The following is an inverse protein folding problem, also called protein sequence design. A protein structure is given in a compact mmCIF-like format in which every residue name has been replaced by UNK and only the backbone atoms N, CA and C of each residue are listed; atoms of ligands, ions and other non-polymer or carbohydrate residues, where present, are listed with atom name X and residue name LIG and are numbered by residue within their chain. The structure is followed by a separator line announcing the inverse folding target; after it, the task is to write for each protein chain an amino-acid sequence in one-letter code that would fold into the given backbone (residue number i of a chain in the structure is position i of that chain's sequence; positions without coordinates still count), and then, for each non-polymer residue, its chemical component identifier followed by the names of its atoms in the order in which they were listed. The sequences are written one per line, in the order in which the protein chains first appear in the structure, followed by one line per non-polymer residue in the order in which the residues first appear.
data_IF_716428714110
#
_entry.id   IF_716428714110
#
_cell.length_a   1.000
_cell.length_b   1.000
_cell.length_c   1.000
_cell.angle_alpha   90.00
_cell.angle_beta   90.00
_cell.angle_gamma   90.00
#
_symmetry.space_group_name_H-M   'P 1'
#
loop_
_entity.id
_entity.type
_entity.pdbx_description
1 polymer ?
#
# COMPACT_ATOMS: atom_id res chain seq x y z
N UNK A 1 49.37 7.60 -28.18
CA UNK A 1 48.81 7.17 -26.96
C UNK A 1 47.65 8.16 -26.22
N UNK A 2 46.50 7.95 -26.11
CA UNK A 2 45.49 9.07 -25.70
C UNK A 2 44.30 8.42 -25.63
N UNK A 3 43.73 7.63 -24.73
CA UNK A 3 42.44 6.96 -24.35
C UNK A 3 42.34 7.67 -22.95
N UNK A 4 42.20 8.98 -23.58
CA UNK A 4 40.91 9.85 -22.38
C UNK A 4 40.20 9.42 -22.50
N UNK A 5 39.41 8.67 -21.33
CA UNK A 5 38.19 7.74 -20.67
C UNK A 5 37.36 9.03 -20.72
N UNK A 6 36.31 8.79 -22.06
CA UNK A 6 34.95 9.37 -21.40
C UNK A 6 34.20 8.10 -20.96
N UNK A 7 34.46 8.36 -19.27
CA UNK A 7 33.66 7.58 -18.12
C UNK A 7 33.05 8.34 -17.41
N UNK A 8 32.61 9.59 -17.27
CA UNK A 8 31.66 10.46 -16.52
C UNK A 8 30.41 10.97 -17.90
N UNK A 9 29.14 10.62 -17.23
CA UNK A 9 27.81 11.04 -17.26
C UNK A 9 27.45 9.63 -18.65
N UNK A 10 27.72 8.83 -17.80
CA UNK A 10 26.30 7.95 -17.09
C UNK A 10 25.98 7.94 -15.61
N UNK A 11 25.54 9.30 -15.31
CA UNK A 11 24.23 9.64 -14.26
C UNK A 11 23.04 9.34 -15.24
N UNK A 12 23.00 8.02 -14.89
CA UNK A 12 21.77 7.97 -15.43
C UNK A 12 20.41 8.64 -14.57
N UNK A 13 19.70 9.20 -14.91
CA UNK A 13 18.62 9.98 -14.06
C UNK A 13 18.13 9.10 -14.16
N UNK A 14 17.81 8.29 -13.04
CA UNK A 14 16.92 7.41 -12.47
C UNK A 14 15.86 8.00 -11.69
N UNK A 15 15.37 8.75 -12.84
CA UNK A 15 14.32 9.30 -12.20
C UNK A 15 13.40 7.97 -12.10
N UNK A 16 13.46 6.87 -11.27
CA UNK A 16 13.03 5.42 -10.71
C UNK A 16 12.04 6.69 -10.29
N UNK A 17 10.91 5.83 -10.76
CA UNK A 17 9.33 6.22 -9.91
C UNK A 17 9.30 6.10 -8.53
N UNK A 18 9.09 7.40 -8.54
CA UNK A 18 9.01 7.22 -7.02
C UNK A 18 7.77 7.44 -6.15
N UNK A 19 6.82 6.42 -6.00
CA UNK A 19 5.78 6.00 -5.31
C UNK A 19 5.54 7.20 -4.19
N UNK A 20 4.73 8.11 -4.17
CA UNK A 20 4.76 9.15 -2.74
C UNK A 20 3.84 8.56 -2.39
N UNK A 21 3.84 8.63 -0.47
CA UNK A 21 3.61 8.20 0.64
C UNK A 21 1.68 8.00 0.03
N UNK A 22 1.08 9.26 -0.62
CA UNK A 22 -0.33 9.63 -0.86
C UNK A 22 -0.37 8.44 -1.67
N UNK A 23 0.04 8.20 -2.75
CA UNK A 23 -0.47 7.28 -3.96
C UNK A 23 -0.33 5.87 -3.81
N UNK A 24 0.74 5.48 -2.73
CA UNK A 24 0.60 4.69 -1.59
C UNK A 24 -0.40 4.07 -1.13
N UNK A 25 -0.72 5.17 -0.12
CA UNK A 25 -2.00 4.86 0.42
C UNK A 25 -3.68 4.29 -0.21
N UNK A 26 -3.51 5.20 -1.17
CA UNK A 26 -4.39 5.45 -2.43
C UNK A 26 -4.78 4.12 -2.83
N UNK A 27 -3.49 3.16 -3.79
CA UNK A 27 -3.32 2.33 -3.85
C UNK A 27 -3.73 1.05 -3.52
N UNK A 28 -2.95 1.02 -1.92
CA UNK A 28 -3.31 -0.18 -0.90
C UNK A 28 -4.86 0.01 -0.38
N UNK A 29 -5.43 1.51 -0.35
CA UNK A 29 -6.67 1.27 -0.07
C UNK A 29 -8.03 0.79 -1.12
N UNK A 30 -7.23 0.85 -2.52
CA UNK A 30 -8.39 0.91 -3.08
C UNK A 30 -8.40 -0.58 -3.51
N UNK A 31 -7.43 -1.42 -3.61
CA UNK A 31 -7.43 -3.17 -3.70
C UNK A 31 -8.17 -3.42 -2.51
N UNK A 32 -8.12 -2.64 -0.97
CA UNK A 32 -8.57 -3.01 0.34
C UNK A 32 -10.22 -3.22 0.03
N UNK A 33 -10.95 -1.76 -0.76
CA UNK A 33 -12.05 -1.88 -1.38
C UNK A 33 -12.74 -3.21 -2.16
N UNK A 34 -11.92 -2.94 -3.02
CA UNK A 34 -12.17 -4.32 -4.24
C UNK A 34 -12.33 -5.25 -3.29
N UNK A 35 -11.49 -5.51 -2.74
CA UNK A 35 -11.57 -6.90 -1.66
C UNK A 35 -12.59 -6.96 -0.58
N UNK A 36 -13.04 -6.01 -0.36
CA UNK A 36 -13.70 -5.95 0.72
C UNK A 36 -15.64 -6.18 -0.17
N UNK A 37 -15.66 -5.51 -1.17
CA UNK A 37 -16.70 -5.78 -2.30
C UNK A 37 -16.71 -7.44 -3.07
N UNK A 38 -15.90 -7.53 -3.15
CA UNK A 38 -16.11 -9.09 -3.45
C UNK A 38 -15.83 -9.76 -2.56
N UNK A 39 -15.51 -10.12 -1.25
CA UNK A 39 -15.44 -10.71 -0.31
C UNK A 39 -16.90 -10.48 0.50
N UNK A 40 -17.28 -9.46 0.40
CA UNK A 40 -18.81 -8.69 1.15
C UNK A 40 -18.24 -8.43 2.90
N UNK A 41 -17.44 -7.74 2.90
CA UNK A 41 -16.71 -7.39 4.40
C UNK A 41 -17.30 -6.08 4.75
N UNK A 42 -18.11 -6.04 5.86
CA UNK A 42 -18.95 -4.41 6.13
C UNK A 42 -18.40 -3.73 6.89
N UNK A 43 -17.10 -4.05 7.36
CA UNK A 43 -15.94 -3.46 8.45
C UNK A 43 -14.52 -2.98 8.35
N UNK A 44 -14.35 -3.51 7.12
CA UNK A 44 -12.61 -2.76 6.84
C UNK A 44 -12.62 -1.60 6.85
N UNK A 45 -11.72 -1.40 7.64
CA UNK A 45 -10.83 0.23 7.52
C UNK A 45 -10.44 0.31 6.46
N UNK A 46 -10.52 1.76 6.38
CA UNK A 46 -9.01 2.44 5.57
C UNK A 46 -7.99 2.52 6.45
N UNK A 47 -6.80 2.42 5.74
CA UNK A 47 -5.45 2.56 5.95
C UNK A 47 -5.06 3.85 5.87
N UNK A 48 -4.13 4.36 6.92
CA UNK A 48 -3.82 5.86 7.06
C UNK A 48 -1.85 5.65 7.27
N UNK A 49 -1.41 6.25 6.07
CA UNK A 49 -0.01 5.98 6.20
C UNK A 49 0.77 6.65 7.64
N UNK A 50 1.52 5.85 7.98
CA UNK A 50 2.31 5.80 9.28
C UNK A 50 3.71 5.89 8.96
N UNK A 51 4.96 7.14 9.14
CA UNK A 51 5.93 6.79 8.85
C UNK A 51 7.03 6.62 9.73
N UNK A 52 5.72 5.62 10.80
CA UNK A 52 7.48 4.92 11.84
C UNK A 52 7.15 3.60 11.09
N UNK A 53 6.09 3.26 10.67
CA UNK A 53 6.29 1.96 9.79
C UNK A 53 6.92 1.99 8.74
N UNK A 54 6.89 2.75 8.04
CA UNK A 54 8.04 3.07 6.68
C UNK A 54 9.23 2.68 7.35
N UNK A 55 10.12 3.38 8.15
CA UNK A 55 11.22 2.91 8.93
C UNK A 55 11.13 1.42 9.10
N UNK A 56 10.33 0.93 9.88
CA UNK A 56 10.59 -0.40 9.99
C UNK A 56 10.20 -1.49 8.69
N UNK A 57 9.60 -1.17 7.87
CA UNK A 57 9.62 -1.74 6.58
C UNK A 57 11.07 -1.72 5.98
N UNK A 58 11.82 -0.62 5.81
CA UNK A 58 12.81 -0.04 5.61
C UNK A 58 14.07 -1.09 6.14
N UNK A 59 14.07 -1.73 7.09
CA UNK A 59 14.85 -2.57 8.29
C UNK A 59 14.30 -3.69 7.89
N UNK A 60 13.30 -4.01 7.44
CA UNK A 60 12.97 -5.62 6.71
C UNK A 60 13.54 -5.93 5.34
N UNK A 61 13.82 -4.95 4.36
CA UNK A 61 14.41 -4.79 3.68
C UNK A 61 15.64 -5.13 3.12
N UNK A 62 16.30 -4.41 4.29
CA UNK A 62 17.88 -4.41 4.65
C UNK A 62 18.42 -6.19 4.49
N UNK A 63 17.62 -6.52 5.40
CA UNK A 63 17.42 -7.94 6.06
C UNK A 63 17.63 -8.75 4.45
N UNK A 64 16.89 -8.52 3.43
CA UNK A 64 17.15 -8.76 2.21
C UNK A 64 17.55 -8.40 1.05
N UNK A 65 18.87 -7.71 1.35
CA UNK A 65 19.71 -6.91 0.55
C UNK A 65 18.43 -5.45 -0.42
N UNK A 66 17.45 -5.57 0.22
CA UNK A 66 16.37 -4.65 -0.48
C UNK A 66 15.54 -5.39 -1.73
N UNK A 67 15.62 -6.94 -2.01
CA UNK A 67 14.96 -7.48 -2.96
C UNK A 67 14.80 -8.98 -2.21
N UNK A 68 14.11 -8.96 -1.12
CA UNK A 68 13.34 -10.54 -1.14
C UNK A 68 12.70 -10.89 -2.20
N UNK A 69 12.47 -12.15 -2.38
CA UNK A 69 11.29 -12.88 -2.82
C UNK A 69 10.00 -12.35 -1.94
N UNK A 70 9.10 -13.26 -2.93
CA UNK A 70 7.61 -13.21 -1.81
C UNK A 70 6.99 -13.56 -0.45
N UNK A 71 7.66 -12.45 0.52
CA UNK A 71 7.17 -13.04 1.72
C UNK A 71 6.17 -12.60 2.49
N UNK A 72 5.33 -13.48 3.36
CA UNK A 72 4.65 -12.86 4.41
C UNK A 72 4.66 -13.22 5.64
N UNK A 73 4.99 -12.14 6.45
CA UNK A 73 5.37 -12.02 7.90
C UNK A 73 3.93 -11.89 8.82
N UNK A 74 4.45 -12.70 9.68
CA UNK A 74 3.27 -11.86 10.62
C UNK A 74 3.68 -11.57 12.21
N UNK A 75 3.45 -10.69 12.70
CA UNK A 75 4.11 -10.33 14.30
C UNK A 75 3.13 -9.74 15.38
N UNK A 76 3.46 -9.97 16.58
CA UNK A 76 2.56 -9.28 17.25
C UNK A 76 2.14 -7.99 17.07
N UNK A 77 3.26 -7.17 16.51
CA UNK A 77 2.90 -5.68 15.91
C UNK A 77 2.40 -5.30 14.83
N UNK A 78 3.28 -5.99 14.12
CA UNK A 78 2.90 -5.85 12.52
C UNK A 78 3.19 -6.62 11.65
N UNK A 79 2.34 -6.74 10.60
CA UNK A 79 2.03 -7.35 9.29
C UNK A 79 3.15 -7.03 8.20
N UNK A 80 3.72 -7.97 7.86
CA UNK A 80 4.38 -7.50 6.39
C UNK A 80 4.14 -8.67 5.10
N UNK A 81 4.26 -7.32 4.35
CA UNK A 81 4.20 -8.54 3.24
C UNK A 81 5.20 -7.77 2.01
N UNK A 82 6.20 -8.73 1.84
CA UNK A 82 7.38 -8.52 0.75
C UNK A 82 6.76 -8.85 -0.66
N UNK A 83 7.74 -8.07 -1.67
CA UNK A 83 7.57 -8.12 -2.83
C UNK A 83 5.86 -8.93 -3.65
N UNK A 84 4.86 -7.53 -3.21
CA UNK A 84 3.41 -8.65 -3.48
C UNK A 84 3.17 -8.50 -4.75
N UNK A 85 3.88 -7.90 -5.71
CA UNK A 85 3.44 -7.94 -7.22
C UNK A 85 3.87 -9.34 -7.77
N UNK A 86 5.00 -10.67 -7.29
CA UNK A 86 5.11 -11.52 -7.53
C UNK A 86 4.06 -12.51 -7.09
N UNK A 87 3.13 -12.20 -6.20
CA UNK A 87 1.91 -13.16 -6.17
C UNK A 87 0.60 -13.05 -7.15
N UNK A 88 0.62 -11.69 -7.77
CA UNK A 88 -0.35 -11.69 -8.89
C UNK A 88 -0.71 -12.70 -10.16
N UNK A 89 0.68 -12.64 -10.76
CA UNK A 89 0.98 -13.52 -11.54
C UNK A 89 0.23 -15.34 -11.50
N UNK A 90 0.45 -15.43 -10.34
CA UNK A 90 -0.15 -17.08 -9.31
C UNK A 90 -1.58 -17.21 -9.64
N UNK A 91 -2.30 -15.90 -10.10
CA UNK A 91 -3.69 -16.61 -9.96
C UNK A 91 -4.73 -15.93 -8.90
N UNK A 92 -5.95 -15.73 -9.12
CA UNK A 92 -6.64 -15.00 -8.57
C UNK A 92 -6.72 -15.71 -6.82
N UNK A 93 -7.34 -16.90 -6.64
CA UNK A 93 -6.92 -17.65 -6.17
C UNK A 93 -5.80 -17.96 -4.88
N UNK A 94 -4.58 -17.86 -5.31
CA UNK A 94 -3.34 -17.82 -4.91
C UNK A 94 -3.54 -16.26 -4.15
N UNK A 95 -4.19 -15.66 -4.51
CA UNK A 95 -3.78 -14.04 -4.16
C UNK A 95 -5.29 -13.60 -3.11
N UNK A 96 -6.06 -14.65 -3.12
CA UNK A 96 -7.01 -14.60 -2.36
C UNK A 96 -6.90 -14.89 -1.04
N UNK A 97 -6.21 -15.95 -1.22
CA UNK A 97 -5.02 -16.75 -0.33
C UNK A 97 -4.17 -15.65 0.68
N UNK A 98 -3.84 -15.19 -0.03
CA UNK A 98 -2.99 -13.91 0.44
C UNK A 98 -3.54 -12.93 1.61
N UNK A 99 -4.60 -11.91 0.76
CA UNK A 99 -5.24 -11.39 0.99
C UNK A 99 -6.38 -11.92 2.46
N UNK A 100 -6.57 -12.99 2.63
CA UNK A 100 -6.84 -13.48 4.20
C UNK A 100 -5.79 -13.95 4.96
N UNK A 101 -4.18 -13.77 4.87
CA UNK A 101 -3.31 -13.95 5.75
C UNK A 101 -3.18 -12.37 5.89
N UNK A 102 -3.95 -11.48 5.32
CA UNK A 102 -3.45 -10.33 5.45
C UNK A 102 -2.17 -9.36 4.79
N UNK A 103 -2.15 -10.10 3.37
CA UNK A 103 -1.17 -9.24 2.30
C UNK A 103 -1.42 -7.35 2.30
N UNK A 104 -2.71 -6.92 2.53
CA UNK A 104 -2.98 -5.59 2.51
C UNK A 104 -3.41 -5.20 3.57
N UNK A 105 -3.33 -5.53 5.19
CA UNK A 105 -3.27 -5.66 6.13
C UNK A 105 -4.27 -6.32 6.43
N UNK A 106 -5.02 -6.49 7.76
CA UNK A 106 -6.31 -6.83 7.87
C UNK A 106 -7.56 -6.09 7.84
N UNK A 107 -8.53 -6.67 7.99
CA UNK A 107 -9.71 -5.73 7.97
C UNK A 107 -10.06 -5.02 8.97
N UNK A 108 -9.50 -5.20 10.00
CA UNK A 108 -9.58 -3.89 10.95
C UNK A 108 -8.05 -3.03 11.50
N UNK A 109 -7.21 -3.32 10.92
CA UNK A 109 -6.06 -2.51 10.62
C UNK A 109 -6.19 -1.49 10.36
N UNK A 110 -5.58 -0.50 10.72
CA UNK A 110 -5.68 1.24 10.75
C UNK A 110 -4.31 1.83 10.14
N UNK A 111 -3.60 1.42 10.42
CA UNK A 111 -1.99 2.22 9.78
C UNK A 111 -1.31 1.10 8.68
N UNK A 112 -0.33 1.51 8.14
CA UNK A 112 0.31 1.18 6.81
C UNK A 112 1.34 2.26 6.84
N UNK A 113 2.69 1.69 6.29
CA UNK A 113 3.35 2.31 5.32
C UNK A 113 3.90 0.99 3.90
N UNK A 114 4.02 1.56 2.60
CA UNK A 114 4.67 0.65 1.55
C UNK A 114 6.20 1.53 1.45
N UNK A 115 6.95 0.54 0.42
CA UNK A 115 7.90 0.81 -0.15
C UNK A 115 8.15 0.31 -1.62
N UNK A 116 8.54 0.98 -2.63
CA UNK A 116 8.76 0.75 -4.09
C UNK A 116 10.33 0.79 -3.94
N UNK A 117 10.88 -0.68 -3.80
CA UNK A 117 12.10 -0.47 -4.14
C UNK A 117 12.83 -1.27 -5.63
N UNK A 118 13.75 -0.89 -6.12
CA UNK A 118 14.39 -1.10 -7.05
C UNK A 118 15.64 -2.13 -6.91
N UNK A 119 16.01 -3.44 -7.64
CA UNK A 119 16.29 -4.46 -7.25
C UNK A 119 17.67 -4.32 -7.69
N UNK A 120 19.28 -4.86 -7.41
CA UNK A 120 20.25 -3.87 -7.78
C UNK A 120 20.55 -5.44 -8.63
N UNK A 121 20.56 -6.35 -8.62
CA UNK A 121 20.52 -7.48 -9.50
C UNK A 121 20.43 -7.19 -10.54
N UNK A 122 18.73 -7.03 -10.77
CA UNK A 122 18.04 -7.07 -12.30
C UNK A 122 17.35 -6.22 -12.62
N UNK A 123 17.61 -4.85 -11.72
CA UNK A 123 16.70 -3.83 -12.01
C UNK A 123 14.94 -4.05 -12.21
N UNK A 124 14.57 -5.69 -11.11
CA UNK A 124 13.07 -5.09 -11.27
C UNK A 124 12.73 -4.51 -9.90
N UNK A 125 11.33 -4.10 -10.31
CA UNK A 125 10.89 -3.01 -9.16
C UNK A 125 9.90 -3.80 -8.00
N UNK A 126 10.09 -4.34 -6.63
CA UNK A 126 9.35 -5.37 -5.51
C UNK A 126 8.28 -3.93 -4.93
N UNK A 127 7.10 -4.23 -4.94
CA UNK A 127 6.22 -3.65 -4.39
C UNK A 127 6.13 -4.48 -2.49
N UNK A 128 6.26 -3.44 -1.68
CA UNK A 128 6.15 -4.19 -0.30
C UNK A 128 5.04 -3.25 0.82
N UNK A 129 4.09 -3.86 1.38
CA UNK A 129 3.18 -3.64 2.80
C UNK A 129 3.52 -3.62 4.29
N UNK A 130 3.68 -2.94 4.70
CA UNK A 130 3.84 -3.50 6.36
C UNK A 130 2.51 -2.59 7.01
N UNK A 131 1.70 -3.05 7.93
CA UNK A 131 0.46 -2.82 8.72
C UNK A 131 1.00 -3.11 10.01
N UNK A 132 -0.48 -2.60 10.62
CA UNK A 132 -0.35 -2.68 12.01
C UNK A 132 -1.13 -4.26 11.82
N UNK A 133 -0.66 -4.82 13.02
CA UNK A 133 -1.25 -6.40 13.40
C UNK A 133 -2.49 -6.42 14.45
N UNK A 134 -3.70 -6.85 13.46
CA UNK A 134 -4.54 -7.17 14.69
C UNK A 134 -4.97 -8.52 14.15
N UNK A 135 -6.02 -9.01 15.47
CA UNK A 135 -6.24 -10.23 14.76
C UNK A 135 -7.79 -10.22 13.29
N UNK A 136 -7.26 -11.17 12.06
CA UNK A 136 -8.65 -11.42 11.41
C UNK A 136 -10.08 -11.25 12.17
N UNK A 137 -10.97 -10.23 11.50
CA UNK A 137 -12.48 -9.98 12.41
C UNK A 137 -12.98 -9.12 11.31
N UNK A 138 -13.23 -10.17 9.83
CA UNK A 138 -14.55 -9.61 8.84
C UNK A 138 -15.97 -9.82 9.36
N UNK A 139 -16.52 -8.80 9.25
CA UNK A 139 -17.99 -9.06 9.48
C UNK A 139 -19.01 -9.17 8.14
N UNK A 140 -19.49 -9.99 7.66
CA UNK A 140 -20.37 -10.95 6.54
C UNK A 140 -21.38 -9.55 6.25
N UNK A 141 -21.54 -8.39 5.03
CA UNK A 141 -22.41 -7.73 4.69
C UNK A 141 -21.62 -6.67 3.49
N UNK A 142 -22.38 -5.81 3.01
CA UNK A 142 -22.21 -4.97 2.25
C UNK A 142 -20.82 -3.85 2.68
N UNK A 143 -20.00 -3.55 1.69
CA UNK A 143 -19.07 -2.50 2.08
C UNK A 143 -19.50 -1.47 2.68
N UNK A 144 -18.96 -1.34 4.16
CA UNK A 144 -19.27 -0.13 4.93
C UNK A 144 -20.30 -0.13 5.71
N UNK A 145 -21.49 -1.36 5.63
CA UNK A 145 -22.24 -1.43 6.82
C UNK A 145 -22.58 -2.04 8.32
N UNK A 146 -21.14 -1.66 8.31
CA UNK A 146 -20.36 -2.36 10.06
C UNK A 146 -19.57 -1.42 9.91
N UNK A 147 -19.33 0.09 9.89
CA UNK A 147 -18.74 0.70 10.42
C UNK A 147 -18.89 1.73 11.62
N UNK A 148 -20.50 1.48 11.17
CA UNK A 148 -21.08 2.43 12.99
C UNK A 148 -20.77 1.54 13.84
N UNK A 149 -20.86 0.21 13.80
CA UNK A 149 -20.85 -0.56 15.21
C UNK A 149 -19.31 -0.50 15.83
N UNK A 150 -18.35 0.30 15.50
CA UNK A 150 -17.18 0.86 15.52
C UNK A 150 -16.70 2.09 15.82
N UNK A 151 -17.88 2.58 15.45
CA UNK A 151 -17.87 4.36 15.72
C UNK A 151 -17.22 5.01 14.89
N UNK A 152 -17.60 4.58 13.37
CA UNK A 152 -16.61 4.77 12.42
C UNK A 152 -17.85 5.01 10.99
N UNK A 153 -17.29 5.81 10.11
CA UNK A 153 -18.44 6.30 8.89
C UNK A 153 -17.60 5.45 7.59
N UNK A 154 -19.15 5.24 7.14
CA UNK A 154 -18.26 4.44 5.94
C UNK A 154 -17.92 5.65 4.40
N UNK A 155 -16.76 5.69 3.78
CA UNK A 155 -16.62 6.28 2.75
C UNK A 155 -16.97 6.19 1.38
N UNK A 156 -16.75 7.05 0.68
CA UNK A 156 -17.44 6.63 -0.95
C UNK A 156 -17.38 4.84 -1.69
N UNK A 157 -15.92 4.03 -0.98
CA UNK A 157 -15.83 3.25 -1.26
C UNK A 157 -16.11 1.46 -0.52
N UNK A 158 -16.97 2.16 0.81
CA UNK A 158 -17.00 1.43 1.94
C UNK A 158 -16.07 0.73 2.83
N UNK A 159 -15.15 1.61 3.04
CA UNK A 159 -14.17 1.57 4.00
C UNK A 159 -14.71 2.21 4.98
N UNK A 160 -14.46 1.74 6.54
CA UNK A 160 -14.17 2.19 7.44
C UNK A 160 -12.99 3.26 8.15
N UNK A 161 -13.93 5.03 8.02
CA UNK A 161 -12.74 5.78 8.77
C UNK A 161 -13.59 6.50 9.65
N UNK A 162 -12.34 7.01 10.55
CA UNK A 162 -12.49 8.11 11.57
C UNK A 162 -13.22 9.64 10.54
N UNK A 163 -14.26 9.84 11.12
CA UNK A 163 -14.12 11.07 10.38
C UNK A 163 -13.81 12.38 10.16
N UNK A 164 -12.51 12.27 10.78
CA UNK A 164 -11.80 13.27 11.24
C UNK A 164 -10.48 12.80 9.86
N UNK A 165 -10.13 12.80 9.24
CA UNK A 165 -8.91 12.43 8.05
C UNK A 165 -8.88 14.22 7.54
N UNK A 166 -9.04 15.27 7.86
CA UNK A 166 -8.48 16.14 7.82
C UNK A 166 -7.98 17.12 8.88
N UNK A 167 -6.48 16.22 9.18
CA UNK A 167 -5.57 16.86 9.13
C UNK A 167 -5.12 17.45 8.04
N UNK A 168 -5.38 18.56 7.63
CA UNK A 168 -5.23 19.14 6.55
C UNK A 168 -3.55 19.54 6.23
N UNK A 169 -2.74 19.06 5.47
CA UNK A 169 -1.72 19.36 5.55
C UNK A 169 -1.44 20.77 4.47
N UNK A 170 -1.81 21.54 5.57
CA UNK A 170 -1.25 23.38 5.45
C UNK A 170 -0.08 23.23 4.97
N UNK A 171 0.53 23.49 3.68
CA UNK A 171 1.90 24.14 3.33
C UNK A 171 1.58 25.40 3.55
N UNK A 172 2.70 25.93 4.55
CA UNK A 172 2.43 27.12 4.86
C UNK A 172 3.12 28.24 3.19
N UNK A 173 1.88 28.60 2.50
CA UNK A 173 2.47 29.31 1.12
C UNK A 173 1.42 28.85 0.07
N UNK A 174 0.33 28.98 -0.65
CA UNK A 174 -0.17 29.07 -1.54
C UNK A 174 -1.54 28.27 -1.56
N UNK A 175 -2.95 29.37 -0.99
CA UNK A 175 -4.19 28.19 -1.21
C UNK A 175 -4.27 27.77 -3.00
N UNK A 176 -4.33 26.56 -3.52
CA UNK A 176 -5.37 26.08 -4.19
C UNK A 176 -6.21 25.27 -3.60
N UNK A 177 -7.99 25.61 -3.37
CA UNK A 177 -8.80 24.62 -3.36
C UNK A 177 -8.84 23.87 -4.77
N UNK A 178 -8.93 22.44 -4.39
CA UNK A 178 -9.38 21.42 -5.40
C UNK A 178 -9.74 20.42 -4.50
N UNK A 179 -11.63 20.89 -5.05
CA UNK A 179 -12.42 19.63 -4.08
C UNK A 179 -12.26 18.13 -4.97
N UNK A 180 -12.96 16.99 -4.21
CA UNK A 180 -13.54 16.21 -4.67
C UNK A 180 -13.48 15.81 -6.10
N UNK A 181 -13.14 15.96 -7.41
CA UNK A 181 -13.55 15.21 -8.93
C UNK A 181 -11.94 15.01 -9.48
N UNK A 182 -11.79 13.92 -9.64
CA UNK A 182 -11.10 13.20 -10.63
C UNK A 182 -11.95 12.33 -10.80
N UNK A 183 -12.52 11.62 -11.46
CA UNK A 183 -12.83 10.51 -12.45
C UNK A 183 -12.26 10.27 -13.68
N UNK A 184 -11.68 9.04 -13.68
CA UNK A 184 -11.10 8.64 -15.38
C UNK A 184 -9.64 8.27 -15.34
N UNK A 185 -9.24 7.30 -15.67
CA UNK A 185 -8.44 6.58 -16.05
C UNK A 185 -6.96 6.18 -15.55
N UNK A 186 -7.05 5.27 -15.09
CA UNK A 186 -5.33 4.80 -15.46
C UNK A 186 -5.86 3.25 -14.85
N UNK A 187 -6.72 2.24 -15.13
CA UNK A 187 -5.64 1.03 -15.93
C UNK A 187 -6.55 0.45 -17.25
N UNK A 188 -6.59 0.37 -18.41
CA UNK A 188 -7.65 -1.05 -19.43
C UNK A 188 -6.49 -1.71 -19.21
N UNK A 189 -6.31 -3.58 -18.93
CA UNK A 189 -6.19 -4.48 -18.81
C UNK A 189 -6.75 -4.67 -20.42
N UNK A 190 -6.46 -4.74 -21.40
CA UNK A 190 -6.67 -5.59 -22.64
C UNK A 190 -5.32 -6.61 -22.67
#
# INVERSE_FOLDING_TARGET
MKFLAIAFLLVHSVHGMTLTRVECADNVNHVRAENAEHRQWGNVNKLLYNISLEKTLSEFLNQYNGCPGPIHIGGSEYLVTLNIHEYFPLGEEFMRSEVEKGAFGMPKSTMMACALTTCLEDGSQIFSVITDAVKFSAIKGTPGSNCSSSGRLANSKGLCYLGSDQKKFVRKGVLQQVGDVIDNKLFGWG
#
